data_IF_471717929265
#
_entry.id   IF_471717929265
#
_cell.length_a   1.000
_cell.length_b   1.000
_cell.length_c   1.000
_cell.angle_alpha   90.00
_cell.angle_beta   90.00
_cell.angle_gamma   90.00
#
_symmetry.space_group_name_H-M   'P 1'
#
loop_
_entity.id
_entity.type
_entity.pdbx_description
1 polymer ?
#
# COMPACT_ATOMS: atom_id res chain seq x y z
N UNK A 1 -8.75 44.71 -63.49
CA UNK A 1 -8.23 43.61 -63.24
C UNK A 1 -8.64 42.93 -61.61
N UNK A 2 -9.84 42.40 -61.52
CA UNK A 2 -9.32 41.63 -60.23
C UNK A 2 -10.72 40.95 -60.02
N UNK A 3 -11.09 39.30 -60.06
CA UNK A 3 -11.96 38.91 -60.05
C UNK A 3 -12.42 38.60 -58.29
N UNK A 4 -13.81 38.53 -58.43
CA UNK A 4 -14.27 38.15 -57.67
C UNK A 4 -14.93 36.57 -57.35
N UNK A 5 -14.52 35.77 -56.61
CA UNK A 5 -15.34 34.47 -56.40
C UNK A 5 -14.51 33.77 -55.46
N UNK A 6 -15.17 33.50 -53.96
CA UNK A 6 -16.74 33.06 -53.54
C UNK A 6 -16.75 32.58 -51.89
N UNK A 7 -17.50 32.65 -51.47
CA UNK A 7 -17.50 31.82 -49.96
C UNK A 7 -18.08 31.07 -49.78
N UNK A 8 -17.92 29.89 -49.23
CA UNK A 8 -18.50 28.76 -48.94
C UNK A 8 -17.89 28.01 -47.33
N UNK A 9 -18.85 27.66 -46.49
CA UNK A 9 -19.09 26.89 -45.56
C UNK A 9 -18.58 25.63 -45.60
N UNK A 10 -18.00 24.73 -45.13
CA UNK A 10 -18.11 23.97 -44.43
C UNK A 10 -17.66 23.21 -43.25
N UNK A 11 -18.59 22.62 -42.20
CA UNK A 11 -18.42 22.13 -41.26
C UNK A 11 -17.82 21.21 -40.92
N UNK A 12 -17.21 20.70 -39.51
CA UNK A 12 -16.33 20.22 -38.65
C UNK A 12 -17.05 18.24 -39.28
N UNK A 13 -15.94 17.40 -39.47
CA UNK A 13 -15.58 16.71 -38.49
C UNK A 13 -14.32 15.91 -38.26
N UNK A 14 -13.88 16.17 -37.35
CA UNK A 14 -12.41 15.69 -36.68
C UNK A 14 -12.84 14.36 -35.84
N UNK A 15 -11.87 13.18 -36.69
CA UNK A 15 -12.11 12.16 -35.87
C UNK A 15 -10.80 11.68 -35.19
N UNK A 16 -10.76 11.21 -34.25
CA UNK A 16 -9.70 10.71 -33.34
C UNK A 16 -8.84 11.45 -32.33
N UNK A 17 -8.91 10.79 -31.22
CA UNK A 17 -7.89 11.26 -30.12
C UNK A 17 -8.45 10.82 -28.35
N UNK A 18 -8.60 9.60 -28.61
CA UNK A 18 -8.87 9.61 -27.06
C UNK A 18 -7.84 10.04 -26.02
N UNK A 19 -8.05 10.75 -25.14
CA UNK A 19 -6.60 11.28 -24.90
C UNK A 19 -7.13 10.25 -23.21
N UNK A 20 -6.04 9.12 -23.38
CA UNK A 20 -5.74 8.24 -22.09
C UNK A 20 -5.19 9.25 -20.63
N UNK A 21 -5.83 9.55 -19.83
CA UNK A 21 -4.96 10.50 -18.47
C UNK A 21 -4.03 8.95 -18.33
N UNK A 22 -2.90 9.39 -18.49
CA UNK A 22 -1.62 8.88 -17.30
C UNK A 22 -1.93 9.65 -16.28
N UNK A 23 -2.28 9.14 -14.83
CA UNK A 23 -2.36 9.33 -13.95
C UNK A 23 -0.98 8.79 -13.22
N UNK A 24 -0.21 10.15 -12.91
CA UNK A 24 1.65 9.30 -12.40
C UNK A 24 1.04 8.97 -11.23
N UNK A 25 1.39 7.79 -11.07
CA UNK A 25 1.47 6.84 -9.52
C UNK A 25 3.33 6.70 -8.90
N UNK A 26 3.50 8.12 -8.61
CA UNK A 26 4.45 8.47 -7.79
C UNK A 26 4.46 7.80 -6.42
N UNK A 27 4.50 6.76 -6.25
CA UNK A 27 4.93 6.41 -4.84
C UNK A 27 6.24 6.86 -4.62
N UNK A 28 6.03 7.76 -3.72
CA UNK A 28 7.60 7.95 -2.75
C UNK A 28 7.34 6.98 -1.62
N UNK A 29 8.06 6.10 -1.47
CA UNK A 29 8.25 5.07 -0.64
C UNK A 29 9.15 5.48 0.29
N UNK A 30 8.80 6.36 1.39
CA UNK A 30 9.41 6.54 2.98
C UNK A 30 9.73 4.90 3.34
N UNK A 31 11.10 4.42 2.84
CA UNK A 31 11.49 3.37 3.64
C UNK A 31 11.88 3.49 4.78
N UNK A 32 11.35 3.53 6.32
CA UNK A 32 12.02 3.58 7.14
C UNK A 32 12.07 2.81 7.68
N UNK A 33 13.49 2.35 8.00
CA UNK A 33 14.59 0.60 8.28
C UNK A 33 13.87 1.09 9.54
N UNK A 34 13.32 -0.67 9.52
CA UNK A 34 13.50 -0.85 11.04
C UNK A 34 14.58 -0.98 11.99
N UNK A 35 14.90 0.31 12.13
CA UNK A 35 16.06 -0.01 13.54
C UNK A 35 15.59 -0.82 14.66
N UNK A 36 15.69 -2.03 14.84
CA UNK A 36 16.14 -2.76 16.11
C UNK A 36 17.22 -1.83 17.53
N UNK A 37 16.20 -1.06 17.81
CA UNK A 37 17.12 -0.45 18.92
C UNK A 37 17.47 -1.38 19.95
N UNK A 38 18.29 -2.01 20.13
CA UNK A 38 19.04 -2.57 20.61
C UNK A 38 18.77 -2.50 22.35
N UNK A 39 17.82 -2.38 23.14
CA UNK A 39 18.11 -1.44 24.49
C UNK A 39 18.73 -2.49 25.02
N UNK A 40 20.31 -2.18 25.81
CA UNK A 40 21.11 -2.29 26.27
C UNK A 40 20.48 -2.46 27.44
N UNK A 41 20.46 -3.80 28.29
CA UNK A 41 19.99 -3.74 29.61
C UNK A 41 20.84 -2.90 30.83
N UNK A 42 20.62 -1.67 30.63
CA UNK A 42 21.16 -0.75 31.78
C UNK A 42 20.92 0.49 31.56
N UNK A 43 19.59 0.99 32.01
CA UNK A 43 19.11 2.75 32.28
C UNK A 43 19.13 3.09 31.45
N UNK A 44 19.61 3.01 29.83
CA UNK A 44 19.34 4.28 28.83
C UNK A 44 17.90 5.11 28.53
N UNK A 45 17.46 5.80 28.71
CA UNK A 45 16.37 6.76 28.18
C UNK A 45 15.84 6.15 26.22
N UNK A 46 15.02 6.50 25.94
CA UNK A 46 14.85 6.52 24.66
C UNK A 46 15.67 7.58 24.08
N UNK A 47 16.03 7.43 23.13
CA UNK A 47 16.45 8.18 22.34
C UNK A 47 15.20 9.20 21.40
N UNK A 48 15.66 10.35 21.63
CA UNK A 48 14.99 11.56 20.41
C UNK A 48 14.35 10.89 19.02
N UNK A 49 13.89 11.33 17.87
CA UNK A 49 13.98 11.37 16.62
C UNK A 49 15.01 12.59 16.29
N UNK A 50 15.52 13.59 17.00
CA UNK A 50 16.92 14.72 16.97
C UNK A 50 18.14 13.39 16.97
N UNK A 51 18.29 12.71 18.03
CA UNK A 51 19.46 11.83 18.28
C UNK A 51 19.33 10.59 17.38
N UNK A 52 18.23 10.36 17.03
CA UNK A 52 17.93 9.41 16.02
C UNK A 52 19.20 9.71 14.32
N UNK A 53 18.10 10.93 13.87
CA UNK A 53 18.56 10.95 12.68
C UNK A 53 19.62 11.81 12.69
N UNK A 54 19.97 12.74 13.87
CA UNK A 54 21.64 13.07 13.40
C UNK A 54 22.62 11.70 13.99
N UNK A 55 22.39 10.70 13.96
CA UNK A 55 23.38 9.03 14.00
C UNK A 55 22.37 8.96 12.43
N UNK A 56 21.98 9.17 11.61
CA UNK A 56 21.92 8.43 10.30
C UNK A 56 22.91 8.60 9.70
N UNK A 57 23.69 7.65 8.92
CA UNK A 57 24.31 7.30 7.65
C UNK A 57 24.09 6.97 6.92
N UNK A 58 23.95 7.25 5.72
CA UNK A 58 23.74 6.04 4.62
C UNK A 58 24.58 5.28 4.31
N UNK A 59 24.00 4.04 4.39
CA UNK A 59 24.43 2.40 4.57
C UNK A 59 24.73 2.03 3.47
N UNK A 60 24.13 2.06 2.36
CA UNK A 60 24.08 2.09 0.70
C UNK A 60 23.26 2.47 -0.09
N UNK A 61 24.12 2.42 -1.47
CA UNK A 61 22.95 3.36 -2.21
C UNK A 61 22.71 1.89 -3.14
N UNK A 62 21.21 1.56 -3.22
CA UNK A 62 20.76 0.21 -3.87
C UNK A 62 20.45 0.08 -5.33
N UNK A 63 21.00 0.03 -6.09
CA UNK A 63 19.79 -0.41 -7.40
C UNK A 63 19.84 -1.78 -7.77
N UNK A 64 18.73 -2.16 -8.92
CA UNK A 64 18.54 -3.33 -9.20
C UNK A 64 20.05 -3.79 -9.78
N UNK A 65 20.25 -5.11 -10.59
CA UNK A 65 21.25 -5.36 -11.06
C UNK A 65 21.24 -4.89 -12.51
N UNK A 66 20.13 -4.93 -13.36
CA UNK A 66 19.70 -4.95 -14.23
C UNK A 66 18.48 -3.43 -14.62
N UNK A 67 19.00 -2.21 -14.55
CA UNK A 67 18.18 -1.01 -14.04
C UNK A 67 17.55 -0.70 -15.64
N UNK A 68 16.37 -0.83 -15.95
CA UNK A 68 15.42 0.01 -16.75
C UNK A 68 15.48 1.12 -16.58
N UNK A 69 14.89 2.24 -17.40
CA UNK A 69 14.28 3.35 -17.29
C UNK A 69 12.54 2.72 -16.92
N UNK A 70 11.76 3.70 -16.38
CA UNK A 70 10.51 3.78 -15.43
C UNK A 70 10.41 1.81 -14.90
N UNK A 71 11.02 0.92 -14.45
CA UNK A 71 10.86 0.02 -13.90
C UNK A 71 10.20 0.13 -12.18
N UNK A 72 10.12 1.22 -12.06
CA UNK A 72 9.98 1.93 -10.85
C UNK A 72 10.61 0.88 -9.52
N UNK A 73 12.23 0.58 -9.87
CA UNK A 73 12.39 0.17 -9.07
C UNK A 73 12.32 0.90 -7.39
N UNK A 74 11.86 0.19 -6.54
CA UNK A 74 11.68 1.20 -5.17
C UNK A 74 10.36 1.25 -4.83
N UNK A 75 9.32 1.05 -5.92
CA UNK A 75 7.82 0.94 -5.74
C UNK A 75 7.21 0.96 -4.21
N UNK A 76 8.12 -0.79 -4.39
CA UNK A 76 7.38 -1.39 -2.72
C UNK A 76 9.06 -1.57 -2.21
N UNK A 77 9.20 -1.96 -1.03
CA UNK A 77 9.93 -2.58 -0.07
C UNK A 77 9.55 -2.74 1.25
N UNK A 78 10.62 -3.81 1.62
CA UNK A 78 10.33 -4.25 2.69
C UNK A 78 11.85 -4.98 3.22
N UNK A 79 11.84 -4.94 4.67
CA UNK A 79 12.82 -5.33 5.73
C UNK A 79 12.70 -5.83 6.85
N UNK A 80 13.72 -6.70 7.02
CA UNK A 80 13.62 -7.70 8.33
C UNK A 80 14.98 -7.80 8.52
N UNK A 81 15.33 -7.64 9.76
CA UNK A 81 16.46 -7.54 10.32
C UNK A 81 18.01 -7.41 9.00
N UNK A 82 18.92 -7.97 8.56
CA UNK A 82 20.07 -7.84 7.28
C UNK A 82 19.06 -7.88 6.21
N UNK A 83 18.27 -8.00 6.10
CA UNK A 83 17.46 -8.53 4.32
C UNK A 83 16.67 -7.49 4.03
N UNK A 84 16.92 -6.78 2.60
CA UNK A 84 15.94 -5.84 2.26
C UNK A 84 15.12 -6.59 1.19
N UNK A 85 14.13 -6.31 1.06
CA UNK A 85 13.41 -6.66 -0.40
C UNK A 85 12.99 -5.58 -1.21
N UNK A 86 12.70 -5.27 -1.96
CA UNK A 86 12.80 -4.21 -3.00
C UNK A 86 11.77 -4.73 -4.44
N UNK A 87 10.87 -4.11 -4.87
CA UNK A 87 9.78 -4.24 -5.97
C UNK A 87 10.21 -3.60 -7.06
N UNK A 88 10.24 -3.56 -8.23
CA UNK A 88 10.52 -3.13 -9.24
C UNK A 88 8.83 -3.65 -10.51
N UNK A 89 7.79 -3.45 -10.25
CA UNK A 89 6.79 -4.33 -10.83
C UNK A 89 6.77 -3.74 -12.42
N UNK A 90 7.54 -2.71 -12.90
CA UNK A 90 7.02 -2.50 -14.10
C UNK A 90 8.90 -3.32 -14.98
N UNK A 91 9.70 -3.69 -14.45
CA UNK A 91 10.44 -4.86 -14.96
C UNK A 91 10.54 -5.92 -16.06
N UNK A 92 10.46 -5.43 -17.19
CA UNK A 92 10.72 -6.09 -18.50
C UNK A 92 11.36 -7.66 -18.73
N UNK A 93 10.81 -8.48 -18.19
CA UNK A 93 11.64 -9.81 -18.29
C UNK A 93 10.52 -11.10 -18.89
N UNK A 94 10.86 -12.45 -19.48
CA UNK A 94 10.24 -13.42 -19.16
C UNK A 94 10.74 -14.17 -18.33
N UNK A 95 11.74 -13.96 -17.89
CA UNK A 95 12.25 -14.66 -16.65
C UNK A 95 11.62 -15.26 -15.54
N UNK A 96 11.51 -16.69 -15.13
CA UNK A 96 10.79 -17.00 -13.82
C UNK A 96 11.64 -17.40 -13.13
N UNK A 97 10.93 -17.74 -11.70
CA UNK A 97 11.18 -18.32 -10.18
C UNK A 97 12.75 -17.20 -10.12
N UNK A 98 13.76 -17.99 -9.63
CA UNK A 98 15.05 -17.33 -9.15
C UNK A 98 15.96 -17.13 -9.79
N UNK A 99 16.94 -16.16 -9.39
CA UNK A 99 17.98 -15.75 -10.46
C UNK A 99 17.90 -16.18 -12.04
N UNK A 100 16.88 -15.78 -12.81
CA UNK A 100 16.65 -16.25 -14.16
C UNK A 100 17.47 -15.38 -15.03
N UNK A 101 17.11 -14.95 -16.38
CA UNK A 101 18.26 -14.29 -16.98
C UNK A 101 17.76 -12.42 -16.73
N UNK A 102 18.41 -12.21 -15.99
CA UNK A 102 18.09 -10.57 -15.95
C UNK A 102 18.50 -9.53 -17.00
N UNK A 103 19.25 -10.31 -18.16
CA UNK A 103 19.69 -9.40 -19.48
C UNK A 103 17.84 -9.56 -20.17
N UNK A 104 17.10 -10.27 -20.61
CA UNK A 104 15.80 -10.48 -20.92
C UNK A 104 15.21 -8.86 -20.66
N UNK A 105 14.43 -9.06 -21.73
CA UNK A 105 13.40 -7.71 -21.85
C UNK A 105 12.50 -8.17 -22.63
N UNK A 106 11.84 -9.34 -22.73
CA UNK A 106 10.64 -9.28 -23.61
C UNK A 106 10.25 -9.59 -23.29
N UNK A 107 9.35 -9.39 -21.75
CA UNK A 107 8.10 -9.36 -21.77
C UNK A 107 7.97 -8.50 -20.35
N UNK A 108 6.71 -7.23 -21.34
CA UNK A 108 6.38 -5.71 -20.80
C UNK A 108 6.05 -6.04 -19.49
N UNK A 109 6.24 -4.77 -18.73
CA UNK A 109 5.51 -5.05 -17.28
C UNK A 109 5.40 -6.01 -16.47
N UNK A 110 5.95 -6.99 -16.57
CA UNK A 110 5.76 -8.70 -15.46
C UNK A 110 6.55 -8.25 -14.52
N UNK A 111 7.02 -7.61 -14.30
CA UNK A 111 7.86 -6.99 -13.29
C UNK A 111 8.72 -8.06 -12.40
N UNK A 112 9.60 -7.58 -11.12
CA UNK A 112 10.47 -8.34 -10.53
C UNK A 112 10.65 -7.44 -9.07
N UNK A 113 11.03 -8.86 -8.15
CA UNK A 113 11.50 -8.19 -6.67
C UNK A 113 12.95 -8.65 -6.42
N UNK A 114 13.75 -7.80 -6.08
CA UNK A 114 15.31 -8.06 -5.83
C UNK A 114 15.18 -7.95 -4.64
N UNK A 115 16.07 -9.24 -3.80
CA UNK A 115 16.46 -9.74 -2.48
C UNK A 115 18.07 -8.72 -2.21
N UNK A 116 18.17 -7.40 -1.04
CA UNK A 116 19.58 -7.68 -0.63
C UNK A 116 19.41 -7.70 0.80
N UNK A 117 21.36 -8.52 0.83
CA UNK A 117 21.87 -8.96 2.56
C UNK A 117 22.78 -7.88 2.77
N UNK A 118 22.28 -7.98 3.77
CA UNK A 118 23.97 -6.81 4.93
C UNK A 118 24.42 -7.81 5.28
N UNK A 119 25.85 -7.64 4.96
CA UNK A 119 27.29 -8.64 5.73
C UNK A 119 27.98 -8.02 6.30
N UNK A 120 28.15 -7.93 7.75
CA UNK A 120 29.73 -6.95 7.64
C UNK A 120 30.12 -5.07 7.77
N UNK A 121 28.30 -5.16 7.33
CA UNK A 121 27.76 -3.84 7.08
C UNK A 121 27.36 -2.98 5.62
N UNK A 122 27.80 -3.96 4.74
CA UNK A 122 28.07 -4.26 3.78
C UNK A 122 26.32 -5.13 2.70
N UNK A 123 25.88 -3.97 1.85
CA UNK A 123 24.51 -4.92 0.91
C UNK A 123 25.28 -5.08 0.10
N UNK A 124 24.77 -6.26 -0.52
CA UNK A 124 24.84 -6.89 -1.47
C UNK A 124 23.84 -7.78 -2.07
N UNK A 125 23.15 -7.95 -3.78
CA UNK A 125 22.03 -8.46 -4.04
C UNK A 125 22.36 -9.94 -4.02
N UNK A 126 20.99 -10.49 -2.87
CA UNK A 126 21.59 -12.11 -2.86
C UNK A 126 20.53 -12.90 -4.29
N UNK A 127 19.12 -11.62 -4.44
CA UNK A 127 18.20 -12.67 -5.17
C UNK A 127 17.31 -11.75 -5.95
N UNK A 128 17.28 -12.36 -7.78
CA UNK A 128 16.54 -11.25 -8.58
C UNK A 128 15.32 -12.27 -8.08
N UNK A 129 14.16 -12.14 -8.36
CA UNK A 129 13.07 -13.05 -8.09
C UNK A 129 11.72 -12.82 -9.21
N UNK A 130 11.34 -13.35 -9.68
CA UNK A 130 10.11 -13.49 -10.93
C UNK A 130 9.08 -14.29 -10.35
N UNK A 131 7.59 -14.05 -10.70
CA UNK A 131 6.63 -15.14 -10.95
C UNK A 131 7.19 -16.54 -11.27
N UNK A 132 6.61 -17.75 -10.85
CA UNK A 132 7.07 -18.71 -12.02
C UNK A 132 6.11 -19.04 -13.18
N UNK A 133 5.10 -17.89 -12.92
CA UNK A 133 3.94 -18.16 -14.19
C UNK A 133 4.60 -16.56 -14.67
N UNK A 134 5.58 -15.89 -14.70
CA UNK A 134 5.48 -14.63 -15.43
C UNK A 134 5.34 -14.45 -17.10
N UNK A 135 4.34 -12.97 -17.23
CA UNK A 135 3.37 -12.82 -18.40
C UNK A 135 3.68 -11.63 -18.06
N UNK A 136 3.23 -11.30 -19.41
CA UNK A 136 3.33 -9.63 -19.73
C UNK A 136 2.07 -8.44 -18.87
N UNK A 137 2.28 -7.79 -18.37
CA UNK A 137 1.85 -6.82 -17.45
C UNK A 137 1.12 -7.06 -16.15
N UNK A 138 1.57 -8.42 -15.91
CA UNK A 138 1.32 -8.87 -14.81
C UNK A 138 1.51 -8.01 -13.21
N UNK A 139 2.52 -7.46 -13.78
CA UNK A 139 3.13 -6.51 -12.02
C UNK A 139 3.46 -7.49 -11.02
N UNK A 140 4.46 -7.93 -11.38
CA UNK A 140 5.34 -9.34 -9.91
C UNK A 140 6.20 -8.01 -9.10
N UNK A 141 5.71 -7.81 -7.68
CA UNK A 141 6.28 -6.47 -7.06
C UNK A 141 5.58 -5.59 -6.86
N UNK A 142 4.51 -5.49 -7.23
CA UNK A 142 3.66 -4.28 -7.21
C UNK A 142 3.78 -4.38 -5.78
N UNK A 143 3.96 -5.39 -4.74
CA UNK A 143 3.77 -5.24 -3.39
C UNK A 143 4.66 -6.40 -2.33
N UNK A 144 5.48 -6.03 -1.36
CA UNK A 144 6.15 -6.91 -1.01
C UNK A 144 6.07 -6.92 0.79
N UNK A 145 5.92 -8.19 0.89
CA UNK A 145 6.22 -8.14 2.76
C UNK A 145 7.22 -9.26 2.59
N UNK A 146 7.99 -9.33 3.77
CA UNK A 146 8.90 -9.94 4.60
C UNK A 146 9.00 -10.50 6.06
N UNK A 147 9.07 -11.84 6.47
CA UNK A 147 9.19 -11.75 7.63
C UNK A 147 10.51 -12.95 7.66
N UNK A 148 11.10 -12.58 8.63
CA UNK A 148 12.84 -13.56 8.70
C UNK A 148 12.79 -14.27 7.41
N UNK A 149 12.99 -15.27 6.75
CA UNK A 149 13.46 -15.77 5.97
C UNK A 149 11.94 -16.10 5.43
N UNK A 150 11.10 -15.59 5.77
CA UNK A 150 9.72 -15.43 4.46
C UNK A 150 9.30 -14.43 3.71
N UNK A 151 9.56 -14.25 2.23
CA UNK A 151 8.52 -13.18 1.51
C UNK A 151 7.72 -13.28 0.78
N UNK A 152 6.80 -12.49 0.91
CA UNK A 152 5.62 -12.59 -0.19
C UNK A 152 5.92 -11.60 -1.25
N UNK A 153 5.08 -11.78 -2.56
CA UNK A 153 5.02 -10.75 -3.70
C UNK A 153 3.94 -10.87 -4.03
N UNK A 154 3.40 -9.82 -4.18
CA UNK A 154 2.28 -9.56 -5.10
C UNK A 154 2.37 -9.23 -6.30
N UNK A 155 1.22 -9.94 -7.59
CA UNK A 155 1.21 -9.87 -8.75
C UNK A 155 -0.19 -9.48 -9.14
N UNK A 156 -1.14 -8.14 -8.52
CA UNK A 156 -2.35 -8.29 -8.98
C UNK A 156 -3.26 -8.10 -10.30
N UNK A 157 -2.77 -7.91 -11.31
CA UNK A 157 -2.80 -7.53 -12.93
C UNK A 157 -2.76 -9.34 -13.44
N UNK A 158 -1.84 -10.83 -12.85
CA UNK A 158 -1.94 -11.86 -13.38
C UNK A 158 -3.46 -12.18 -13.88
N UNK A 159 -3.53 -12.70 -14.70
CA UNK A 159 -4.37 -13.23 -15.23
C UNK A 159 -5.07 -14.96 -15.13
N UNK A 160 -4.53 -15.66 -14.53
CA UNK A 160 -5.01 -17.29 -14.12
C UNK A 160 -6.42 -17.12 -13.61
N UNK A 161 -6.76 -18.18 -13.95
CA UNK A 161 -8.08 -18.79 -13.19
C UNK A 161 -7.73 -19.85 -12.45
N UNK A 162 -6.62 -20.10 -11.80
CA UNK A 162 -6.13 -20.89 -10.81
C UNK A 162 -7.52 -20.39 -9.90
N UNK A 163 -7.77 -21.67 -8.68
CA UNK A 163 -8.18 -20.93 -7.18
C UNK A 163 -7.17 -21.85 -6.23
N UNK A 164 -7.11 -21.36 -5.13
CA UNK A 164 -6.40 -22.09 -3.88
C UNK A 164 -4.90 -21.91 -4.01
N UNK A 165 -3.92 -22.73 -3.50
CA UNK A 165 -2.81 -23.03 -3.14
C UNK A 165 -2.27 -23.93 -4.39
N UNK A 166 -1.09 -23.33 -4.93
CA UNK A 166 -0.35 -24.53 -5.96
C UNK A 166 -1.52 -24.68 -7.01
N UNK A 167 -2.47 -23.57 -7.49
CA UNK A 167 -3.29 -24.14 -8.43
C UNK A 167 -2.77 -24.05 -10.14
N UNK A 168 -3.39 -24.69 -10.76
CA UNK A 168 -2.72 -24.33 -12.68
C UNK A 168 -2.25 -23.55 -12.82
N UNK A 169 -1.57 -22.99 -13.15
CA UNK A 169 -1.39 -21.30 -13.64
C UNK A 169 -1.21 -20.73 -15.00
N UNK A 170 -1.87 -21.71 -15.88
CA UNK A 170 -1.31 -21.40 -17.12
C UNK A 170 -2.80 -21.32 -17.34
N UNK A 171 -4.12 -21.25 -16.89
CA UNK A 171 -5.82 -20.53 -17.42
C UNK A 171 -5.75 -19.36 -17.08
N UNK A 172 -5.86 -18.56 -18.38
CA UNK A 172 -5.42 -17.09 -18.00
C UNK A 172 -7.33 -16.38 -18.57
N UNK A 173 -8.30 -17.14 -18.31
CA UNK A 173 -9.30 -16.86 -18.62
C UNK A 173 -9.86 -15.40 -17.60
N UNK A 174 -9.24 -15.32 -16.67
CA UNK A 174 -9.41 -14.25 -15.03
C UNK A 174 -8.57 -13.00 -15.23
N UNK A 175 -9.06 -12.64 -16.53
CA UNK A 175 -8.13 -11.79 -16.42
C UNK A 175 -7.81 -10.43 -14.88
N UNK A 176 -6.91 -9.95 -14.84
CA UNK A 176 -6.21 -9.44 -14.03
C UNK A 176 -7.18 -9.82 -12.60
N UNK A 177 -6.98 -10.94 -12.02
CA UNK A 177 -7.49 -11.55 -11.11
C UNK A 177 -6.19 -11.37 -9.74
N UNK A 178 -5.55 -11.51 -10.31
CA UNK A 178 -4.47 -11.42 -9.42
C UNK A 178 -3.87 -12.50 -8.47
N UNK A 179 -2.23 -12.04 -8.53
CA UNK A 179 -1.26 -13.80 -7.48
C UNK A 179 -0.95 -13.19 -6.47
N UNK A 180 -0.64 -13.70 -5.57
CA UNK A 180 0.51 -13.95 -4.45
C UNK A 180 1.64 -15.09 -4.99
N UNK A 181 3.27 -14.92 -4.65
CA UNK A 181 3.94 -15.55 -4.64
C UNK A 181 4.67 -15.39 -3.79
N UNK A 182 4.91 -16.65 -2.84
CA UNK A 182 5.49 -16.89 -1.40
C UNK A 182 6.99 -17.95 -1.60
N UNK A 183 8.13 -16.88 -1.07
CA UNK A 183 9.43 -17.05 -1.25
C UNK A 183 9.95 -17.68 0.40
N UNK A 184 11.30 -18.61 -0.07
CA UNK A 184 11.36 -19.45 1.86
C UNK A 184 13.27 -18.97 1.40
N UNK A 185 14.14 -18.82 1.93
CA UNK A 185 15.32 -18.80 1.97
C UNK A 185 15.95 -19.77 3.48
N UNK A 186 16.23 -20.52 2.58
CA UNK A 186 17.29 -21.79 3.32
C UNK A 186 18.46 -21.88 2.41
N UNK A 187 19.69 -21.76 3.87
CA UNK A 187 20.98 -21.75 3.70
C UNK A 187 21.54 -20.86 2.58
N UNK A 188 20.69 -19.08 2.55
CA UNK A 188 21.20 -18.41 1.95
C UNK A 188 20.34 -18.52 0.50
N UNK A 189 19.53 -19.40 0.30
CA UNK A 189 19.09 -19.71 -1.24
C UNK A 189 18.03 -19.66 -1.32
N UNK A 190 17.01 -18.70 -1.68
CA UNK A 190 15.72 -18.41 -2.18
C UNK A 190 15.09 -19.03 -2.93
N UNK A 191 13.89 -19.62 -2.78
CA UNK A 191 13.22 -20.76 -3.29
C UNK A 191 11.63 -20.38 -3.21
N UNK A 192 10.78 -20.27 -4.33
CA UNK A 192 9.33 -20.48 -4.36
C UNK A 192 8.44 -21.49 -3.43
N UNK A 193 8.25 -20.74 -2.53
CA UNK A 193 7.28 -21.96 -1.46
C UNK A 193 5.66 -22.30 -1.79
N UNK A 194 5.05 -21.19 -2.25
CA UNK A 194 3.92 -21.30 -2.91
C UNK A 194 3.62 -20.02 -3.89
N UNK A 195 2.13 -20.60 -4.91
CA UNK A 195 1.51 -19.56 -5.45
C UNK A 195 0.21 -19.66 -4.63
N UNK A 196 -0.50 -18.62 -4.71
CA UNK A 196 -1.81 -18.57 -3.74
C UNK A 196 -2.51 -17.28 -4.72
N UNK A 197 -3.61 -18.32 -4.86
CA UNK A 197 -5.04 -18.16 -5.57
C UNK A 197 -6.00 -17.94 -4.23
N UNK A 198 -7.11 -16.83 -4.64
CA UNK A 198 -8.35 -17.28 -3.52
C UNK A 198 -9.02 -18.36 -3.93
N UNK A 199 -10.26 -18.99 -3.54
CA UNK A 199 -10.67 -19.96 -3.48
C UNK A 199 -11.99 -19.26 -4.85
N UNK A 200 -12.23 -18.55 -4.38
CA UNK A 200 -13.20 -17.89 -5.64
C UNK A 200 -12.37 -16.66 -6.60
N UNK A 201 -11.99 -16.94 -7.35
CA UNK A 201 -11.08 -16.12 -8.51
C UNK A 201 -11.78 -15.75 -9.49
N UNK A 202 -11.71 -14.18 -9.69
CA UNK A 202 -12.70 -13.69 -10.54
C UNK A 202 -11.91 -12.66 -11.19
N UNK A 203 -12.57 -12.38 -12.48
CA UNK A 203 -11.58 -11.10 -13.57
C UNK A 203 -11.63 -10.04 -12.47
N UNK A 204 -10.40 -9.07 -12.70
CA UNK A 204 -10.66 -7.68 -11.95
C UNK A 204 -10.67 -7.94 -10.47
N UNK A 205 -10.32 -9.27 -9.70
CA UNK A 205 -10.20 -9.09 -8.24
C UNK A 205 -8.89 -8.23 -7.81
N UNK A 206 -7.93 -8.06 -8.47
CA UNK A 206 -6.56 -7.65 -8.12
C UNK A 206 -6.20 -8.19 -6.70
N UNK A 207 -5.75 -9.48 -6.87
CA UNK A 207 -5.80 -10.11 -5.83
C UNK A 207 -3.78 -9.75 -5.58
N UNK A 208 -3.75 -9.40 -4.12
CA UNK A 208 -1.99 -9.07 -3.92
C UNK A 208 -2.19 -7.27 -4.64
N UNK A 209 -2.43 -6.55 -4.83
CA UNK A 209 -2.35 -5.46 -4.52
C UNK A 209 -1.80 -4.87 -2.87
N UNK A 210 -2.16 -5.14 -2.25
CA UNK A 210 -1.27 -5.17 -0.74
C UNK A 210 -1.17 -6.23 -0.17
N UNK A 211 -0.13 -6.35 0.42
CA UNK A 211 -0.02 -7.78 1.58
C UNK A 211 0.88 -7.27 2.84
N UNK A 212 0.91 -8.09 3.25
CA UNK A 212 1.16 -7.61 5.37
C UNK A 212 1.23 -9.75 5.37
N UNK A 213 2.72 -9.74 6.35
CA UNK A 213 2.94 -10.93 6.66
C UNK A 213 3.35 -10.85 8.00
N UNK A 214 2.74 -11.43 8.79
CA UNK A 214 3.20 -11.51 10.62
C UNK A 214 3.47 -13.07 10.90
N UNK A 215 4.64 -13.53 11.10
CA UNK A 215 5.10 -14.90 11.02
C UNK A 215 4.52 -15.87 9.65
N UNK A 216 3.83 -16.94 10.56
CA UNK A 216 3.08 -17.48 9.69
C UNK A 216 1.73 -17.06 9.18
N UNK A 217 1.25 -15.65 9.08
CA UNK A 217 0.17 -15.34 8.50
C UNK A 217 0.04 -14.49 7.82
N UNK A 218 -0.40 -14.54 6.58
CA UNK A 218 -0.65 -13.87 5.55
C UNK A 218 -2.01 -12.86 5.60
N UNK A 219 -2.26 -11.62 5.19
CA UNK A 219 -3.12 -10.98 4.90
C UNK A 219 -2.78 -10.56 3.52
N UNK A 220 -3.56 -10.68 2.83
CA UNK A 220 -4.02 -10.44 1.11
C UNK A 220 -5.12 -9.67 0.46
N UNK A 221 -5.13 -8.45 -0.02
CA UNK A 221 -5.92 -6.87 -0.51
C UNK A 221 -6.73 -7.70 -1.77
N UNK A 222 -7.56 -7.87 -2.10
CA UNK A 222 -8.40 -7.64 -3.43
C UNK A 222 -9.26 -6.71 -3.60
N UNK A 223 -8.73 -5.72 -3.59
CA UNK A 223 -10.45 -4.52 -3.92
C UNK A 223 -11.38 -4.50 -4.73
N UNK A 224 -10.65 -5.29 -5.94
CA UNK A 224 -11.92 -5.78 -6.73
C UNK A 224 -12.38 -6.48 -6.83
N UNK A 225 -12.62 -7.47 -5.95
CA UNK A 225 -13.98 -8.56 -5.06
C UNK A 225 -14.66 -7.91 -5.27
N UNK A 226 -16.29 -8.53 -5.84
CA UNK A 226 -17.69 -8.21 -6.14
C UNK A 226 -18.47 -8.71 -5.22
N UNK A 227 -18.15 -9.56 -4.10
CA UNK A 227 -19.37 -10.13 -3.28
C UNK A 227 -19.90 -8.78 -2.44
N UNK A 228 -21.43 -9.01 -2.25
CA UNK A 228 -22.05 -8.00 -1.51
C UNK A 228 -22.12 -9.13 0.01
N UNK A 229 -21.24 -9.73 0.49
CA UNK A 229 -21.09 -10.52 1.70
C UNK A 229 -20.22 -9.06 2.88
N UNK A 230 -21.26 -9.38 3.70
CA UNK A 230 -20.50 -8.74 5.04
C UNK A 230 -19.38 -9.57 6.05
N UNK A 231 -18.84 -8.75 6.89
CA UNK A 231 -17.82 -9.49 8.19
C UNK A 231 -17.22 -10.95 7.72
N UNK A 232 -17.13 -11.95 8.12
CA UNK A 232 -16.06 -12.60 8.40
C UNK A 232 -16.34 -14.21 7.49
N UNK A 233 -15.77 -15.03 6.29
CA UNK A 233 -16.11 -15.90 6.03
C UNK A 233 -18.03 -16.38 5.56
N UNK A 234 -18.23 -15.04 4.57
CA UNK A 234 -19.43 -14.73 4.14
C UNK A 234 -19.52 -15.33 2.03
N UNK A 235 -20.77 -15.42 1.88
CA UNK A 235 -20.78 -15.85 0.50
C UNK A 235 -19.73 -15.18 -0.56
N UNK A 236 -18.75 -16.32 -0.70
CA UNK A 236 -17.56 -15.50 -2.06
C UNK A 236 -18.31 -16.19 -3.24
N UNK A 237 -18.99 -16.93 -3.10
CA UNK A 237 -19.78 -17.08 -4.57
C UNK A 237 -20.76 -15.45 -5.29
N UNK A 238 -21.19 -14.48 -4.47
CA UNK A 238 -21.81 -13.32 -4.77
C UNK A 238 -21.04 -13.02 -5.61
N UNK A 239 -21.12 -11.96 -6.33
CA UNK A 239 -20.79 -11.16 -7.01
C UNK A 239 -21.51 -9.57 -7.44
N UNK A 240 -22.63 -9.49 -7.18
CA UNK A 240 -23.25 -8.66 -6.51
C UNK A 240 -23.27 -6.70 -6.62
N UNK A 241 -21.89 -6.48 -5.92
CA UNK A 241 -21.15 -5.34 -5.60
C UNK A 241 -19.68 -5.43 -6.24
N UNK A 242 -19.83 -5.06 -7.70
CA UNK A 242 -18.14 -4.86 -7.96
C UNK A 242 -17.68 -4.29 -7.23
N UNK A 243 -16.03 -4.17 -6.98
CA UNK A 243 -15.17 -3.58 -6.48
C UNK A 243 -15.24 -2.87 -4.47
N UNK A 244 -16.33 -3.75 -4.68
CA UNK A 244 -16.57 -3.51 -3.07
C UNK A 244 -15.37 -3.94 -2.06
N UNK A 245 -14.64 -4.96 -2.68
CA UNK A 245 -13.61 -5.86 -1.85
C UNK A 245 -13.34 -6.45 -0.81
N UNK A 246 -12.15 -7.12 -0.70
CA UNK A 246 -11.64 -8.12 0.50
C UNK A 246 -10.32 -8.18 0.24
N UNK A 247 -10.44 -8.71 1.71
CA UNK A 247 -9.46 -9.55 2.03
C UNK A 247 -9.12 -10.73 2.45
N UNK A 248 -8.42 -12.04 2.17
CA UNK A 248 -7.67 -13.00 2.14
C UNK A 248 -7.04 -13.59 2.99
N UNK A 249 -7.43 -13.69 4.64
CA UNK A 249 -6.05 -14.58 5.09
C UNK A 249 -5.74 -16.07 5.08
N UNK A 250 -4.13 -15.86 4.90
CA UNK A 250 -3.47 -17.14 4.25
C UNK A 250 -2.49 -17.82 5.61
N UNK A 251 -2.85 -19.12 6.51
CA UNK A 251 -1.37 -19.31 7.48
C UNK A 251 -0.79 -20.37 6.85
N UNK A 252 0.02 -20.48 7.61
CA UNK A 252 1.43 -21.65 6.92
C UNK A 252 1.19 -22.35 8.64
N UNK A 253 1.22 -23.95 8.21
CA UNK A 253 0.98 -24.94 8.65
C UNK A 253 1.98 -25.93 8.45
N UNK A 254 3.35 -26.45 9.02
CA UNK A 254 4.12 -27.45 8.16
C UNK A 254 4.58 -27.37 7.22
N UNK A 255 5.08 -25.89 6.44
CA UNK A 255 5.41 -25.08 5.54
C UNK A 255 4.02 -25.38 4.25
N UNK A 256 3.05 -25.77 4.97
CA UNK A 256 2.12 -25.88 3.92
C UNK A 256 0.87 -24.09 3.96
N UNK A 257 0.95 -23.47 3.15
CA UNK A 257 -0.27 -22.79 2.97
C UNK A 257 -2.13 -23.04 2.81
N UNK A 258 -2.31 -22.09 3.39
CA UNK A 258 -3.75 -22.63 3.28
C UNK A 258 -4.72 -21.28 3.65
N UNK A 259 -5.95 -20.87 3.15
CA UNK A 259 -6.82 -19.88 3.84
C UNK A 259 -7.41 -19.92 4.62
N UNK A 260 -7.34 -19.20 5.34
CA UNK A 260 -7.90 -19.43 6.80
C UNK A 260 -9.28 -18.49 6.94
N UNK A 261 -9.17 -17.55 6.32
CA UNK A 261 -10.28 -16.73 6.18
C UNK A 261 -10.48 -15.52 4.82
N UNK A 262 -11.87 -15.24 4.83
CA UNK A 262 -12.42 -14.20 3.78
C UNK A 262 -13.05 -12.58 4.48
N UNK A 263 -12.31 -11.95 4.85
CA UNK A 263 -12.82 -10.74 5.45
C UNK A 263 -13.29 -9.77 4.63
N UNK A 264 -14.56 -9.23 5.13
CA UNK A 264 -15.55 -8.12 4.51
C UNK A 264 -15.88 -7.12 5.15
N UNK A 265 -15.60 -6.03 4.59
CA UNK A 265 -16.82 -4.71 5.51
C UNK A 265 -17.96 -5.29 6.05
N UNK A 266 -18.25 -4.70 7.03
CA UNK A 266 -19.63 -5.15 8.05
C UNK A 266 -20.72 -4.38 7.51
N UNK A 267 -20.24 -3.20 6.45
CA UNK A 267 -21.20 -2.41 5.77
C UNK A 267 -20.74 -2.76 4.36
N UNK A 268 -20.60 -3.40 3.98
CA UNK A 268 -20.12 -3.53 2.30
C UNK A 268 -20.76 -2.97 1.36
N UNK A 269 -20.26 -2.10 0.50
CA UNK A 269 -20.45 -0.62 -0.51
C UNK A 269 -20.14 -1.24 -1.98
N UNK A 270 -20.62 -0.91 -3.01
CA UNK A 270 -19.92 -0.89 -4.37
C UNK A 270 -18.77 -0.11 -4.05
N UNK A 271 -17.97 -0.10 -4.84
CA UNK A 271 -16.43 0.78 -4.90
C UNK A 271 -16.33 0.76 -3.63
N UNK A 272 -16.38 0.62 -2.61
CA UNK A 272 -15.33 0.66 -1.13
C UNK A 272 -14.12 0.44 -0.98
N UNK A 273 -13.84 -0.54 -2.43
CA UNK A 273 -12.44 -0.78 -2.37
C UNK A 273 -11.39 -1.83 -1.08
N UNK A 274 -12.52 -2.03 -0.28
CA UNK A 274 -11.92 -2.80 1.04
C UNK A 274 -10.56 -3.66 0.78
N UNK A 275 -9.84 -3.57 1.39
CA UNK A 275 -8.65 -4.46 1.22
C UNK A 275 -7.33 -3.80 0.10
N UNK A 276 -7.67 -2.13 -0.19
CA UNK A 276 -6.86 -1.07 -0.45
C UNK A 276 -5.46 -1.16 -0.34
N UNK A 277 -5.65 -1.05 1.48
CA UNK A 277 -4.22 -0.91 2.55
C UNK A 277 -4.61 -1.77 3.47
N UNK A 278 -3.95 -2.43 3.97
CA UNK A 278 -3.80 -3.47 5.19
C UNK A 278 -2.28 -3.26 5.62
N UNK A 279 -2.92 -3.64 6.91
CA UNK A 279 -1.79 -3.74 8.08
C UNK A 279 -2.10 -4.62 8.48
N UNK A 280 -0.89 -5.90 9.45
CA UNK A 280 -1.06 -6.75 9.94
C UNK A 280 -0.07 -6.66 11.12
N UNK A 281 0.02 -7.03 12.65
CA UNK A 281 0.54 -6.53 13.62
C UNK A 281 -0.14 -8.34 14.41
N UNK A 282 0.69 -8.96 14.51
CA UNK A 282 0.30 -10.57 15.28
C UNK A 282 -1.25 -10.90 14.32
N UNK A 283 -1.73 -10.64 15.80
CA UNK A 283 -3.48 -11.18 15.91
C UNK A 283 -4.56 -9.49 15.38
N UNK A 284 -3.65 -8.74 14.75
CA UNK A 284 -4.28 -7.47 14.65
C UNK A 284 -3.90 -7.15 13.29
N UNK A 285 -5.53 -7.05 12.62
CA UNK A 285 -5.24 -6.51 10.66
C UNK A 285 -6.27 -5.50 11.00
N UNK A 286 -5.18 -3.93 10.31
CA UNK A 286 -6.34 -3.30 9.86
C UNK A 286 -6.50 -2.91 8.43
N UNK A 287 -7.54 -2.64 7.93
CA UNK A 287 -7.90 -2.49 6.45
C UNK A 287 -8.39 -1.55 6.07
N UNK A 288 -7.98 -1.06 5.11
CA UNK A 288 -8.66 0.17 4.64
C UNK A 288 -9.19 0.08 3.26
N UNK A 289 -11.10 0.85 3.49
CA UNK A 289 -11.37 1.28 2.30
C UNK A 289 -12.18 2.42 1.97
N UNK A 290 -11.33 2.91 1.04
CA UNK A 290 -10.84 4.46 0.85
C UNK A 290 -12.29 5.23 -0.25
N UNK A 291 -13.00 4.11 -0.71
CA UNK A 291 -14.36 4.95 -1.20
C UNK A 291 -15.42 4.29 -0.12
N UNK A 292 -15.29 4.20 1.38
CA UNK A 292 -16.79 3.89 1.95
C UNK A 292 -17.52 5.43 1.91
N UNK A 293 -18.28 5.44 2.09
CA UNK A 293 -19.53 6.53 1.69
C UNK A 293 -20.37 7.04 2.93
N UNK A 294 -19.97 6.60 4.05
CA UNK A 294 -20.88 7.09 5.48
C UNK A 294 -19.92 8.25 6.22
N UNK A 295 -20.95 8.65 6.51
CA UNK A 295 -20.53 10.63 7.23
C UNK A 295 -20.41 10.14 8.70
N UNK A 296 -20.08 8.98 9.16
CA UNK A 296 -19.90 8.67 10.70
C UNK A 296 -18.32 8.65 10.82
N UNK A 297 -18.07 9.52 12.05
CA UNK A 297 -17.08 10.41 12.65
C UNK A 297 -16.41 9.34 13.64
N UNK A 298 -15.05 9.61 13.58
CA UNK A 298 -14.20 8.54 15.13
C UNK A 298 -14.78 7.05 14.82
N UNK A 299 -14.85 6.42 16.05
CA UNK A 299 -14.56 5.43 16.08
C UNK A 299 -16.57 4.66 16.57
N UNK A 300 -16.51 3.20 15.37
CA UNK A 300 -17.70 2.66 16.30
C UNK A 300 -18.59 4.09 15.78
N UNK A 301 -19.18 4.50 14.64
CA UNK A 301 -19.84 5.35 14.67
C UNK A 301 -21.53 4.29 13.39
N UNK A 302 -22.16 5.54 12.97
CA UNK A 302 -23.28 4.71 12.22
C UNK A 302 -22.51 4.00 11.04
N UNK A 303 -21.70 2.76 10.63
CA UNK A 303 -21.51 1.61 9.75
C UNK A 303 -23.50 1.98 8.38
N UNK A 304 -24.27 2.33 9.18
CA UNK A 304 -25.69 1.76 7.82
C UNK A 304 -25.57 3.50 7.28
N UNK A 305 -24.69 4.18 7.21
CA UNK A 305 -24.65 5.76 6.42
C UNK A 305 -23.90 5.37 5.56
N UNK A 306 -24.78 6.32 4.18
CA UNK A 306 -23.85 6.40 3.03
C UNK A 306 -24.30 7.38 2.33
N UNK A 307 -23.91 8.78 3.07
CA UNK A 307 -24.06 10.39 2.83
C UNK A 307 -23.04 11.38 2.26
N UNK A 308 -21.96 10.48 2.75
CA UNK A 308 -20.37 11.56 2.57
C UNK A 308 -19.69 10.03 1.59
N UNK A 309 -19.60 10.06 0.03
CA UNK A 309 -19.11 9.49 -0.72
C UNK A 309 -17.66 9.69 -0.97
N UNK A 310 -17.40 8.42 -1.36
CA UNK A 310 -15.51 8.32 -0.62
C UNK A 310 -14.99 8.98 0.46
N UNK A 311 -15.58 8.80 1.62
CA UNK A 311 -14.78 9.87 2.51
C UNK A 311 -13.68 8.89 3.08
N UNK A 312 -14.07 7.30 3.54
CA UNK A 312 -13.38 6.27 3.81
C UNK A 312 -13.62 5.56 4.87
N UNK A 313 -12.74 4.55 5.24
CA UNK A 313 -13.12 4.05 6.75
C UNK A 313 -12.21 3.35 6.61
N UNK A 314 -11.53 2.83 8.09
CA UNK A 314 -10.85 1.60 8.10
C UNK A 314 -11.39 0.34 9.41
N UNK A 315 -11.11 -0.58 8.92
CA UNK A 315 -11.36 -1.85 10.11
C UNK A 315 -10.37 -2.29 10.48
N UNK A 316 -10.55 -2.55 12.04
CA UNK A 316 -9.68 -3.24 12.43
C UNK A 316 -10.55 -4.33 13.10
N UNK A 317 -9.37 -5.74 12.98
CA UNK A 317 -10.00 -6.88 13.25
C UNK A 317 -8.94 -7.70 14.24
N UNK A 318 -9.54 -8.68 14.85
CA UNK A 318 -8.79 -8.99 16.28
C UNK A 318 -9.19 -10.51 15.56
N UNK A 319 -7.73 -11.56 15.69
CA UNK A 319 -7.89 -12.63 15.87
C UNK A 319 -7.87 -13.21 16.98
N UNK A 320 -8.76 -14.17 17.81
CA UNK A 320 -8.96 -15.07 18.90
C UNK A 320 -9.24 -17.01 18.31
N UNK A 321 -8.48 -17.55 19.02
CA UNK A 321 -8.84 -18.87 18.89
C UNK A 321 -8.91 -19.19 17.41
N UNK A 322 -8.16 -18.61 16.75
CA UNK A 322 -8.38 -18.79 15.26
C UNK A 322 -9.16 -18.38 13.99
N UNK A 323 -10.39 -17.67 14.87
CA UNK A 323 -11.33 -16.92 14.53
C UNK A 323 -10.80 -15.28 14.19
N UNK A 324 -10.97 -14.36 12.94
CA UNK A 324 -11.27 -13.23 13.10
C UNK A 324 -12.58 -12.84 13.18
N UNK A 325 -12.49 -11.44 13.89
CA UNK A 325 -13.92 -10.82 14.23
C UNK A 325 -13.71 -9.00 14.60
N UNK A 326 -14.28 -8.30 13.45
CA UNK A 326 -14.21 -7.08 13.80
C UNK A 326 -14.16 -6.63 15.17
N UNK A 327 -13.21 -5.72 15.32
CA UNK A 327 -13.11 -4.78 16.64
C UNK A 327 -13.44 -3.42 16.81
N UNK A 328 -13.02 -3.13 15.38
CA UNK A 328 -13.25 -1.50 15.50
C UNK A 328 -14.15 -0.76 13.85
N UNK A 329 -14.56 -0.30 13.59
CA UNK A 329 -15.09 0.65 12.21
C UNK A 329 -14.39 2.11 13.06
N UNK A 330 -13.39 2.64 11.81
CA UNK A 330 -12.49 3.54 12.28
C UNK A 330 -13.00 4.72 10.95
N UNK A 331 -12.90 5.91 11.78
CA UNK A 331 -13.31 7.53 10.50
C UNK A 331 -12.34 8.07 10.77
N UNK A 332 -12.17 9.14 10.00
CA UNK A 332 -12.04 10.56 10.70
C UNK A 332 -12.31 11.16 11.36
N UNK A 333 -12.16 11.88 12.61
CA UNK A 333 -12.98 12.67 13.28
C UNK A 333 -13.68 14.15 12.44
N UNK A 334 -13.28 14.39 11.64
CA UNK A 334 -14.06 15.53 10.69
C UNK A 334 -13.83 14.61 9.10
N UNK A 335 -14.62 13.79 9.28
CA UNK A 335 -14.85 13.12 8.09
C UNK A 335 -15.76 14.07 7.14
N UNK A 336 -15.38 13.86 5.84
CA UNK A 336 -16.02 14.93 4.35
C UNK A 336 -15.67 14.03 3.27
N UNK A 337 -16.86 14.45 2.79
CA UNK A 337 -16.74 13.39 0.72
C UNK A 337 -15.25 13.53 0.23
N UNK A 338 -14.59 12.77 -0.38
CA UNK A 338 -13.46 12.18 -1.43
C UNK A 338 -12.30 12.79 -0.32
N UNK A 339 -12.58 12.36 1.22
CA UNK A 339 -11.38 12.58 1.94
C UNK A 339 -10.00 11.56 1.92
N UNK A 340 -10.56 10.19 0.94
CA UNK A 340 -10.50 9.06 0.93
C UNK A 340 -9.49 8.38 2.14
N UNK A 341 -10.07 8.46 3.41
CA UNK A 341 -9.43 7.73 5.04
C UNK A 341 -9.24 6.49 4.82
N UNK A 342 -7.76 6.21 4.79
CA UNK A 342 -7.64 4.59 5.13
C UNK A 342 -7.10 4.31 3.17
N UNK A 343 -6.58 5.63 2.59
CA UNK A 343 -5.62 5.22 1.45
C UNK A 343 -4.90 4.32 1.90
N UNK A 344 -3.89 4.89 3.25
CA UNK A 344 -2.53 4.08 3.92
C UNK A 344 -3.41 3.87 5.11
N UNK A 345 -2.58 2.90 5.76
CA UNK A 345 -2.50 2.19 7.49
C UNK A 345 -1.41 1.58 7.47
N UNK A 346 -0.87 2.05 8.66
CA UNK A 346 0.22 1.60 9.20
C UNK A 346 -0.03 1.21 10.81
N UNK A 347 0.31 -0.15 11.23
CA UNK A 347 -0.30 -0.73 12.87
C UNK A 347 1.39 -1.45 13.20
N UNK A 348 1.44 -0.22 14.40
CA UNK A 348 2.45 -1.22 15.38
C UNK A 348 2.31 -1.56 16.36
N UNK A 349 1.75 -2.84 17.24
CA UNK A 349 0.94 -3.26 18.31
C UNK A 349 -0.08 -2.55 18.81
N UNK A 350 -0.45 -1.78 19.50
CA UNK A 350 -1.57 -0.80 19.88
C UNK A 350 -1.98 0.82 19.08
N UNK A 351 -0.90 0.87 18.17
CA UNK A 351 -0.95 1.98 17.88
C UNK A 351 -1.58 1.93 16.20
N UNK A 352 -2.27 2.64 15.55
CA UNK A 352 -2.80 2.56 14.07
C UNK A 352 -3.12 4.20 13.71
N UNK A 353 -2.01 4.36 12.82
CA UNK A 353 -1.62 5.57 11.60
C UNK A 353 -2.61 5.33 10.50
N UNK A 354 -3.32 6.30 10.04
CA UNK A 354 -4.48 6.02 9.06
C UNK A 354 -4.52 7.28 8.12
N UNK A 355 -4.03 7.40 7.00
CA UNK A 355 -4.49 8.33 5.89
C UNK A 355 -5.50 9.13 5.38
N UNK A 356 -5.84 10.42 5.32
CA UNK A 356 -6.31 10.57 4.18
C UNK A 356 -5.81 11.73 3.82
N UNK A 357 -5.14 10.93 2.49
CA UNK A 357 -4.54 12.42 1.61
C UNK A 357 -5.38 13.58 0.64
N UNK A 358 -6.67 13.47 0.55
CA UNK A 358 -7.33 14.12 0.17
C UNK A 358 -8.15 15.01 0.75
N UNK A 359 -7.80 15.03 2.24
CA UNK A 359 -8.67 16.18 3.42
C UNK A 359 -7.72 17.85 3.34
N UNK A 360 -9.00 18.71 3.96
CA UNK A 360 -8.47 19.83 2.80
C UNK A 360 -8.12 21.31 3.99
N UNK A 361 -7.63 20.84 4.74
CA UNK A 361 -7.59 21.38 6.21
C UNK A 361 -6.29 21.82 5.98
N UNK A 362 -5.63 23.50 6.06
CA UNK A 362 -4.83 24.47 6.27
C UNK A 362 -3.92 24.17 7.68
N UNK A 363 -4.90 23.64 8.76
CA UNK A 363 -3.96 23.21 9.89
C UNK A 363 -2.41 22.94 9.28
N UNK A 364 -1.84 23.30 10.06
CA UNK A 364 -0.20 22.56 10.53
C UNK A 364 0.31 21.69 11.74
N UNK A 365 1.06 21.08 11.68
CA UNK A 365 1.44 20.50 13.07
C UNK A 365 0.53 19.77 13.42
N UNK A 366 0.28 19.06 14.77
CA UNK A 366 -0.46 18.15 15.71
C UNK A 366 -2.11 18.68 16.22
N UNK A 367 -2.73 18.45 16.11
CA UNK A 367 -4.14 18.51 16.58
C UNK A 367 -4.58 20.33 16.15
N UNK A 368 -4.73 20.83 14.94
CA UNK A 368 -4.63 21.98 14.50
C UNK A 368 -6.69 22.02 14.40
N UNK A 369 -6.95 22.83 13.46
CA UNK A 369 -8.37 23.14 13.62
C UNK A 369 -8.95 22.41 11.91
N UNK A 370 -9.35 21.13 12.52
CA UNK A 370 -10.10 20.13 11.76
C UNK A 370 -11.24 20.55 10.90
N UNK A 371 -11.64 21.82 11.41
CA UNK A 371 -13.05 22.07 10.75
C UNK A 371 -12.55 23.17 9.24
N UNK A 372 -11.85 23.48 9.67
CA UNK A 372 -11.31 24.29 8.35
C UNK A 372 -10.94 23.66 7.10
N UNK A 373 -11.47 23.89 5.81
CA UNK A 373 -11.12 22.96 4.27
C UNK A 373 -10.72 24.49 3.40
N UNK A 374 -9.54 24.93 3.83
CA UNK A 374 -9.43 25.94 2.91
C UNK A 374 -8.30 25.48 2.00
N UNK A 375 -7.43 24.29 2.10
CA UNK A 375 -6.54 23.95 1.55
C UNK A 375 -6.41 22.30 1.00
N UNK A 376 -7.32 22.34 0.05
CA UNK A 376 -7.54 21.55 -0.68
C UNK A 376 -6.97 20.31 -1.09
N UNK A 377 -7.06 18.86 -0.65
CA UNK A 377 -5.89 17.78 -1.07
C UNK A 377 -4.45 18.16 0.13
N UNK A 378 -4.40 18.87 0.93
CA UNK A 378 -3.47 19.02 1.57
C UNK A 378 -2.83 18.09 2.63
N UNK A 379 -3.86 16.86 2.96
CA UNK A 379 -4.12 15.56 3.49
C UNK A 379 -3.33 15.65 4.76
N UNK A 380 -4.04 14.53 5.24
CA UNK A 380 -4.15 14.19 6.98
C UNK A 380 -3.66 13.40 7.06
N UNK A 381 -3.49 12.94 8.55
CA UNK A 381 -2.93 11.49 8.98
C UNK A 381 -3.50 11.57 10.69
N UNK A 382 -4.37 10.46 10.76
CA UNK A 382 -5.11 10.22 11.84
C UNK A 382 -4.55 9.28 12.89
N UNK A 383 -3.68 9.10 14.20
CA UNK A 383 -3.20 8.64 14.82
C UNK A 383 -4.48 8.04 15.69
N UNK A 384 -4.54 6.49 16.23
CA UNK A 384 -5.47 5.51 16.99
C UNK A 384 -4.68 5.37 18.01
N UNK A 385 -5.24 4.96 18.87
CA UNK A 385 -4.65 4.03 19.93
C UNK A 385 -5.79 3.12 20.60
N UNK A 386 -5.07 1.77 20.82
CA UNK A 386 -5.92 0.68 21.87
C UNK A 386 -5.54 0.42 22.83
N UNK A 387 -6.33 1.02 24.31
CA UNK A 387 -6.46 0.85 25.13
C UNK A 387 -7.86 -0.07 25.59
N UNK A 388 -7.30 -1.17 26.54
CA UNK A 388 -8.54 -2.09 26.62
C UNK A 388 -9.40 -3.08 25.78
N UNK A 389 -8.87 -2.79 24.72
CA UNK A 389 -9.36 -3.27 23.54
C UNK A 389 -10.56 -2.52 23.05
N UNK A 390 -10.29 -1.01 23.46
CA UNK A 390 -10.73 -0.04 22.61
C UNK A 390 -10.44 0.86 21.68
N UNK A 391 -10.43 1.22 20.20
CA UNK A 391 -9.38 2.34 19.53
C UNK A 391 -10.18 4.00 20.07
N UNK A 392 -8.98 4.50 19.91
CA UNK A 392 -9.64 6.15 19.86
C UNK A 392 -8.48 6.95 19.37
N UNK A 393 -8.99 7.98 18.77
CA UNK A 393 -7.87 9.02 18.08
C UNK A 393 -7.56 9.62 19.12
N UNK A 394 -5.69 9.58 18.90
CA UNK A 394 -5.07 10.45 20.00
C UNK A 394 -4.75 11.76 19.23
N UNK A 395 -4.63 11.75 17.86
CA UNK A 395 -3.86 12.69 17.11
C UNK A 395 -4.49 12.91 15.74
N UNK A 396 -4.90 14.05 15.33
CA UNK A 396 -4.66 14.56 13.66
C UNK A 396 -3.26 15.69 13.38
N UNK A 397 -2.78 14.63 12.40
CA UNK A 397 -1.76 15.43 12.07
C UNK A 397 -1.64 15.30 10.48
N UNK A 398 -1.00 17.09 10.30
CA UNK A 398 -0.69 17.50 9.54
C UNK A 398 0.62 18.09 9.00
N UNK A 399 1.09 18.26 7.77
CA UNK A 399 2.48 18.92 7.26
C UNK A 399 2.69 20.38 8.33
N UNK A 400 4.13 20.25 8.56
CA UNK A 400 4.50 21.69 8.77
C UNK A 400 4.30 23.14 7.97
N UNK A 401 3.50 22.35 7.16
CA UNK A 401 3.72 23.64 5.35
C UNK A 401 2.61 23.31 4.43
N UNK A 402 1.42 23.23 4.83
CA UNK A 402 0.12 23.21 4.40
C UNK A 402 -0.21 24.08 3.24
N UNK A 403 0.49 25.19 3.34
CA UNK A 403 -0.15 26.34 2.81
C UNK A 403 -0.42 25.88 1.01
N UNK A 404 0.05 24.90 0.51
CA UNK A 404 -0.45 24.68 -0.71
C UNK A 404 -1.38 23.32 -0.60
N UNK A 405 -2.16 23.43 -1.77
CA UNK A 405 -3.58 22.59 -2.09
C UNK A 405 -2.92 21.58 -2.97
N UNK A 406 -2.76 20.22 -2.83
CA UNK A 406 -2.23 19.33 -3.58
C UNK A 406 -1.10 18.27 -3.39
N UNK A 407 -0.78 18.69 -1.81
CA UNK A 407 0.40 18.16 -1.49
C UNK A 407 0.70 16.09 -0.94
N UNK A 408 -1.36 16.32 -0.82
CA UNK A 408 -1.02 14.81 -0.75
C UNK A 408 -0.44 13.93 0.54
N UNK A 409 -0.42 14.52 1.73
CA UNK A 409 0.04 14.82 2.83
C UNK A 409 -0.74 13.10 3.42
N UNK A 410 -0.20 12.06 3.65
CA UNK A 410 -0.52 11.09 4.49
C UNK A 410 -0.84 9.97 3.40
N UNK A 411 -0.74 10.26 1.77
CA UNK A 411 -0.19 9.23 0.88
C UNK A 411 0.00 7.85 1.39
N UNK A 412 1.70 8.01 2.18
CA UNK A 412 1.92 7.05 2.29
C UNK A 412 2.74 7.13 4.08
N UNK A 413 2.46 5.69 4.92
CA UNK A 413 2.32 6.04 5.98
C UNK A 413 3.56 4.85 6.45
N UNK A 414 4.37 5.11 7.53
CA UNK A 414 5.64 3.97 7.98
C UNK A 414 5.13 4.28 9.67
N UNK A 415 4.78 3.10 10.59
CA UNK A 415 4.74 3.37 11.67
C UNK A 415 5.69 2.54 12.68
N UNK A 416 6.89 2.67 13.35
CA UNK A 416 7.79 2.05 13.75
C UNK A 416 7.90 2.38 15.69
N UNK A 417 7.37 2.08 16.48
CA UNK A 417 7.27 2.40 17.75
C UNK A 417 6.85 3.26 18.04
N UNK A 418 6.90 4.77 18.57
CA UNK A 418 6.58 5.70 18.96
C UNK A 418 6.95 7.01 16.86
N UNK A 419 7.78 6.35 16.30
CA UNK A 419 7.96 7.14 15.64
C UNK A 419 6.99 6.79 14.00
N UNK A 420 6.44 8.43 13.38
CA UNK A 420 5.25 7.88 12.71
C UNK A 420 6.22 8.94 11.12
N UNK A 421 6.46 8.13 10.30
CA UNK A 421 6.92 8.67 8.80
C UNK A 421 5.51 8.91 8.14
N UNK A 422 5.57 10.22 7.15
CA UNK A 422 4.72 10.76 6.56
C UNK A 422 4.88 10.84 4.86
N UNK A 423 4.69 10.41 4.01
CA UNK A 423 4.75 10.70 2.34
C UNK A 423 3.75 11.65 2.21
N UNK A 424 4.11 13.16 1.37
CA UNK A 424 3.75 13.79 0.83
C UNK A 424 3.78 13.85 -0.76
N UNK A 425 3.43 12.83 -1.66
CA UNK A 425 4.13 12.86 -2.35
C UNK A 425 4.51 13.87 -3.75
N UNK A 426 3.18 14.52 -3.97
CA UNK A 426 2.57 15.85 -4.41
C UNK A 426 3.47 17.41 -4.15
N UNK A 427 3.97 17.51 -2.79
CA UNK A 427 4.39 18.49 -2.35
C UNK A 427 5.93 19.01 -3.26
N UNK A 428 5.50 20.10 -3.48
CA UNK A 428 6.27 21.40 -4.42
C UNK A 428 7.40 21.72 -3.30
N UNK A 429 8.59 21.28 -3.41
CA UNK A 429 10.20 22.40 -3.29
C UNK A 429 11.18 22.10 -3.75
N UNK A 430 11.68 22.89 -4.09
CA UNK A 430 13.39 22.73 -4.46
C UNK A 430 14.49 22.76 -3.52
N UNK A 431 13.95 22.81 -2.12
CA UNK A 431 15.00 22.16 -1.06
C UNK A 431 15.47 21.01 -1.22
N UNK A 432 16.34 21.09 -0.53
CA UNK A 432 17.43 19.66 -0.54
C UNK A 432 17.89 18.98 0.90
N UNK A 433 18.12 18.00 1.16
CA UNK A 433 18.47 17.57 2.31
C UNK A 433 17.22 17.63 3.57
N UNK A 434 17.72 17.34 4.99
CA UNK A 434 16.94 17.56 5.98
C UNK A 434 16.69 18.96 6.61
N UNK A 435 15.31 19.40 6.64
CA UNK A 435 15.02 20.62 7.37
C UNK A 435 15.69 21.62 6.32
N UNK A 436 14.93 21.50 4.76
CA UNK A 436 15.17 22.60 4.23
C UNK A 436 14.10 23.85 4.48
N UNK A 437 14.32 24.54 2.98
CA UNK A 437 13.49 25.58 3.25
C UNK A 437 11.90 25.38 2.93
N UNK A 438 10.80 24.98 3.91
CA UNK A 438 9.44 24.23 3.23
C UNK A 438 8.86 25.33 2.93
N UNK A 439 9.10 26.71 2.60
CA UNK A 439 8.43 27.48 2.09
C UNK A 439 8.40 28.04 0.33
N UNK A 440 9.37 26.78 0.06
CA UNK A 440 9.77 26.61 -1.34
C UNK A 440 8.84 25.91 -2.23
N UNK A 441 7.76 27.00 -3.16
CA UNK A 441 6.96 25.89 -3.91
C UNK A 441 7.75 26.03 -5.27
N UNK A 442 8.98 26.09 -5.55
CA UNK A 442 9.22 26.00 -6.74
C UNK A 442 9.22 24.58 -8.00
N UNK A 443 9.21 23.76 -7.44
CA UNK A 443 9.59 22.08 -8.02
C UNK A 443 8.18 21.31 -7.91
N UNK A 444 6.88 21.24 -8.57
CA UNK A 444 6.17 20.65 -8.24
C UNK A 444 5.97 18.99 -8.17
N UNK A 445 5.36 18.82 -7.29
CA UNK A 445 5.41 17.09 -7.02
C UNK A 445 6.81 16.35 -6.85
N UNK A 446 7.92 17.27 -6.66
CA UNK A 446 9.27 16.80 -6.16
C UNK A 446 9.16 15.75 -5.01
N UNK A 447 7.98 16.11 -3.98
CA UNK A 447 7.73 15.28 -2.89
C UNK A 447 8.15 15.27 -1.61
N UNK A 448 8.09 15.30 -0.20
CA UNK A 448 8.49 15.09 0.53
C UNK A 448 8.17 14.41 1.87
N UNK A 449 8.88 14.14 2.86
CA UNK A 449 8.89 13.28 4.06
C UNK A 449 9.00 14.37 5.36
N UNK A 450 7.71 13.59 6.32
CA UNK A 450 7.99 14.68 7.39
C UNK A 450 7.56 12.87 8.74
N UNK A 451 8.51 13.31 9.10
CA UNK A 451 9.18 12.53 10.74
C UNK A 451 8.00 13.14 12.08
N UNK A 452 7.46 12.56 12.82
CA UNK A 452 6.89 13.10 14.08
C UNK A 452 7.58 12.10 14.79
N UNK A 453 7.49 12.34 16.42
CA UNK A 453 7.81 11.40 17.58
C UNK A 453 7.24 12.42 18.83
N UNK A 454 6.67 11.53 19.79
CA UNK A 454 6.46 11.98 21.25
C UNK A 454 7.49 13.14 21.49
N UNK A 455 6.82 13.98 22.50
CA UNK A 455 8.31 14.78 23.69
C UNK A 455 8.27 14.13 24.73
#
# INVERSE_FOLDING_TARGET
MKMTTGLRLLNHSVARGAERGTQFLSLVLVGLLSLFVSGCPGGGGAQTAQEIVAQLVQQGYLKASNTGGSDRFGLSAALAGDTLVVGAPFEDSNATGVNGNEADNSAADSGAAYVFIRTGGVWSQQAYLKASNTETFDQFGYSVALAGDTLVVGAPFEDSNATGVNGNQADNSATSSGAVYVFTRTGGVWSQQAYLKVSNTRVGGWLGQSVALASDTLAVGAPGEGSNATGVNGNQADNSASSSGAVYVFTRTGGVWSQQAYVKASNTGQGDAFGYSIALAGDTLAVGAYGEDSNATGVNGNQADNSATSSGAVYVFARTGGVWSQQAYVKASNTEIDDWFGISVALAGDSLAVGAPAEDSNATGINGNEVDNSAFGSGAVYVFTRTGGVWSQQAYVKASNTGQAGDSFGYSIALVGDTLAVGAYNEASNATGVNGNQADNSAPGSGAVYVFQPQ
#
